data_IF_416383577420
#
_entry.id   IF_416383577420
#
_cell.length_a   1.000
_cell.length_b   1.000
_cell.length_c   1.000
_cell.angle_alpha   90.00
_cell.angle_beta   90.00
_cell.angle_gamma   90.00
#
_symmetry.space_group_name_H-M   'P 1'
#
loop_
_entity.id
_entity.type
_entity.pdbx_description
1 polymer ?
#
# COMPACT_ATOMS: atom_id res chain seq x y z
N UNK A 1 -23.70 -7.21 3.08
CA UNK A 1 -23.41 -6.38 1.53
C UNK A 1 -22.69 -4.87 2.55
N UNK A 2 -21.68 -4.86 1.58
CA UNK A 2 -21.02 -3.55 2.25
C UNK A 2 -21.46 -2.45 1.11
N UNK A 3 -21.23 -1.01 1.49
CA UNK A 3 -21.77 0.18 0.59
C UNK A 3 -20.40 -0.31 -0.59
N UNK A 4 -20.90 -0.51 -1.79
CA UNK A 4 -19.91 -0.64 -3.01
C UNK A 4 -19.68 1.00 -3.87
N UNK A 5 -19.86 1.91 -3.29
CA UNK A 5 -19.92 3.19 -3.36
C UNK A 5 -18.89 3.96 -2.61
N UNK A 6 -18.92 3.43 -1.27
CA UNK A 6 -17.79 3.94 -0.62
C UNK A 6 -16.30 2.94 -0.34
N UNK A 7 -16.89 1.41 -0.59
CA UNK A 7 -14.95 0.59 -1.32
C UNK A 7 -14.41 1.38 -2.45
N UNK A 8 -15.10 1.87 -3.27
CA UNK A 8 -14.80 2.17 -4.59
C UNK A 8 -14.34 3.21 -4.30
N UNK A 9 -14.74 4.24 -3.39
CA UNK A 9 -13.29 5.98 -3.31
C UNK A 9 -12.79 5.31 -2.17
N UNK A 10 -12.46 4.21 -1.50
CA UNK A 10 -11.26 4.18 -0.39
C UNK A 10 -10.63 3.45 -1.77
N UNK A 11 -10.97 2.45 -2.41
CA UNK A 11 -10.00 2.03 -2.91
C UNK A 11 -8.91 3.23 -4.02
N UNK A 12 -9.83 4.25 -4.83
CA UNK A 12 -9.29 5.10 -5.65
C UNK A 12 -8.51 5.93 -4.42
N UNK A 13 -8.64 6.17 -2.89
CA UNK A 13 -7.73 6.76 -1.82
C UNK A 13 -6.35 6.24 -2.27
N UNK A 14 -6.74 4.76 -2.25
CA UNK A 14 -5.48 3.32 -2.05
C UNK A 14 -4.33 3.68 -3.61
N UNK A 15 -5.27 3.74 -4.61
CA UNK A 15 -4.20 3.89 -5.83
C UNK A 15 -3.66 5.43 -5.84
N UNK A 16 -4.50 6.55 -5.49
CA UNK A 16 -3.98 7.98 -5.33
C UNK A 16 -2.85 8.01 -4.37
N UNK A 17 -2.84 6.92 -3.43
CA UNK A 17 -1.83 7.03 -2.02
C UNK A 17 -0.71 6.18 -3.09
N UNK A 18 -0.45 4.75 -3.51
CA UNK A 18 0.04 4.26 -4.00
C UNK A 18 0.86 5.03 -5.26
N UNK A 19 0.05 5.60 -5.91
CA UNK A 19 0.77 6.55 -7.15
C UNK A 19 1.64 7.73 -6.72
N UNK A 20 1.57 7.83 -5.40
CA UNK A 20 2.48 9.35 -4.73
C UNK A 20 3.60 8.42 -4.10
N UNK A 21 3.15 6.69 -3.51
CA UNK A 21 4.80 6.33 -3.68
C UNK A 21 5.78 6.08 -4.20
N UNK A 22 4.97 5.51 -5.57
CA UNK A 22 6.12 5.25 -6.23
C UNK A 22 6.48 6.55 -6.88
N UNK A 23 6.23 7.92 -7.23
CA UNK A 23 6.59 8.85 -7.45
C UNK A 23 7.71 9.66 -6.75
N UNK A 24 7.69 9.16 -5.58
CA UNK A 24 8.08 9.54 -4.55
C UNK A 24 9.81 9.21 -4.53
N UNK A 25 9.69 7.19 -4.89
CA UNK A 25 10.58 6.30 -5.38
C UNK A 25 11.20 6.12 -5.89
N UNK A 26 10.93 7.21 -7.40
CA UNK A 26 11.72 7.16 -8.08
C UNK A 26 12.79 7.23 -8.57
N UNK A 27 13.51 8.25 -7.58
CA UNK A 27 14.88 8.08 -7.73
C UNK A 27 15.49 7.71 -6.41
N UNK A 28 15.38 6.53 -6.41
CA UNK A 28 15.70 5.84 -5.19
C UNK A 28 16.30 4.74 -5.76
N UNK A 29 17.33 4.49 -5.69
CA UNK A 29 18.12 3.19 -6.80
C UNK A 29 18.41 1.90 -5.39
N UNK A 30 18.72 1.97 -4.45
CA UNK A 30 18.92 1.91 -3.63
C UNK A 30 19.05 2.28 -2.16
N UNK A 31 18.66 1.37 -1.00
CA UNK A 31 18.14 1.62 0.42
C UNK A 31 19.23 2.47 1.34
N UNK A 32 20.76 2.77 0.62
CA UNK A 32 21.41 3.90 0.72
C UNK A 32 20.96 5.36 0.06
N UNK A 33 20.36 5.46 -1.03
CA UNK A 33 19.92 6.70 -1.07
C UNK A 33 18.93 7.54 -0.07
N UNK A 34 18.10 6.40 0.49
CA UNK A 34 17.77 7.05 1.69
C UNK A 34 18.25 7.70 3.01
N UNK A 35 19.28 7.44 3.02
CA UNK A 35 20.18 7.43 4.67
C UNK A 35 21.21 8.54 4.00
N UNK A 36 21.76 8.76 2.32
CA UNK A 36 22.54 9.75 1.89
C UNK A 36 22.17 11.20 2.10
N UNK A 37 21.11 11.71 2.45
CA UNK A 37 20.59 13.62 2.89
C UNK A 37 19.30 13.11 3.14
N UNK A 38 19.21 14.31 4.19
CA UNK A 38 18.37 15.03 4.72
C UNK A 38 17.02 14.82 3.95
N UNK A 39 17.25 15.07 2.74
CA UNK A 39 16.07 14.83 1.67
C UNK A 39 15.61 13.21 0.94
N UNK A 40 16.67 12.57 1.35
CA UNK A 40 16.41 11.13 1.33
C UNK A 40 15.81 9.88 2.77
N UNK A 41 16.18 10.86 3.70
CA UNK A 41 15.63 10.48 5.06
C UNK A 41 13.99 11.22 4.80
N UNK A 42 13.97 12.61 4.64
CA UNK A 42 12.53 12.98 4.39
C UNK A 42 11.70 12.00 3.63
N UNK A 43 11.95 11.49 2.46
CA UNK A 43 11.51 10.68 1.62
C UNK A 43 11.08 9.23 2.47
N UNK A 44 12.26 8.45 2.96
CA UNK A 44 11.80 7.65 3.71
C UNK A 44 10.58 7.66 4.90
N UNK A 45 10.62 8.84 5.83
CA UNK A 45 9.66 9.02 6.76
C UNK A 45 8.18 9.52 5.82
N UNK A 46 7.83 9.87 4.41
CA UNK A 46 7.00 10.02 3.71
C UNK A 46 6.78 8.95 3.30
N UNK A 47 7.33 7.76 2.60
CA UNK A 47 6.99 6.97 2.11
C UNK A 47 6.48 5.84 3.10
N UNK A 48 6.68 5.73 4.47
CA UNK A 48 6.93 5.02 5.35
C UNK A 48 5.76 5.04 5.36
N UNK A 49 4.91 6.58 6.08
CA UNK A 49 3.78 7.02 6.80
C UNK A 49 2.98 6.48 5.69
N UNK A 50 2.70 6.44 4.42
CA UNK A 50 1.98 6.69 3.45
C UNK A 50 1.66 4.55 3.09
N UNK A 51 2.68 3.82 3.06
CA UNK A 51 2.43 2.69 3.06
C UNK A 51 1.83 1.98 4.86
N UNK A 52 2.17 2.67 5.52
CA UNK A 52 1.45 2.38 6.98
C UNK A 52 -0.37 3.03 6.80
N UNK A 53 -0.72 3.65 6.27
CA UNK A 53 -1.96 4.43 5.61
C UNK A 53 -2.16 3.78 5.09
N UNK A 54 -1.93 2.78 3.62
CA UNK A 54 -2.24 1.98 3.31
C UNK A 54 -2.87 0.31 3.32
N UNK A 55 -1.90 0.28 4.42
CA UNK A 55 -2.02 -1.24 5.11
C UNK A 55 -3.40 -0.85 6.13
N UNK A 56 -3.55 0.35 6.70
CA UNK A 56 -4.70 1.04 7.89
C UNK A 56 -5.77 0.73 7.22
N UNK A 57 -6.21 0.96 5.31
CA UNK A 57 -7.08 1.17 4.65
C UNK A 57 -7.68 -0.33 4.61
N UNK A 58 -6.60 -1.12 4.30
CA UNK A 58 -6.72 -2.33 3.58
C UNK A 58 -7.38 -3.04 4.57
N UNK A 59 -7.03 -3.23 6.15
CA UNK A 59 -7.38 -3.40 7.13
C UNK A 59 -8.99 -2.98 7.41
N UNK A 60 -9.26 -2.04 7.27
CA UNK A 60 -10.44 -1.35 6.90
C UNK A 60 -11.36 -2.05 6.16
N UNK A 61 -10.97 -2.36 5.03
CA UNK A 61 -11.58 -2.78 3.46
C UNK A 61 -12.13 -4.49 4.36
N UNK A 62 -10.82 -4.90 4.64
CA UNK A 62 -11.20 -6.31 5.03
C UNK A 62 -12.37 -6.69 5.81
N UNK A 63 -12.23 -5.67 7.08
CA UNK A 63 -12.74 -5.61 8.06
C UNK A 63 -14.66 -5.62 7.36
N UNK A 64 -14.84 -4.86 6.71
CA UNK A 64 -15.98 -4.07 6.08
C UNK A 64 -16.99 -4.80 4.97
N UNK A 65 -15.69 -5.77 4.14
CA UNK A 65 -16.14 -6.84 3.29
C UNK A 65 -15.95 -8.47 3.76
N UNK A 66 -16.40 -8.67 5.57
CA UNK A 66 -15.98 -9.49 5.93
C UNK A 66 -14.72 -10.84 5.77
N UNK A 67 -13.47 -9.86 5.17
CA UNK A 67 -12.58 -10.41 4.19
C UNK A 67 -12.59 -11.22 2.83
N UNK A 68 -14.16 -11.22 2.37
CA UNK A 68 -14.81 -11.65 1.02
C UNK A 68 -13.96 -11.04 0.12
N UNK A 69 -14.05 -9.52 -0.11
CA UNK A 69 -13.13 -9.14 -1.34
C UNK A 69 -11.66 -9.19 -1.34
N UNK A 70 -10.93 -9.27 -0.39
CA UNK A 70 -9.70 -9.72 -0.91
C UNK A 70 -9.03 -11.22 -0.81
N UNK A 71 -9.86 -12.11 -0.29
CA UNK A 71 -10.08 -13.45 -0.63
C UNK A 71 -10.32 -14.07 -2.49
N UNK A 72 -10.51 -12.77 -3.40
CA UNK A 72 -10.62 -12.99 -4.71
C UNK A 72 -9.25 -12.68 -5.38
N UNK A 73 -8.17 -11.96 -4.57
CA UNK A 73 -7.01 -11.53 -5.11
C UNK A 73 -5.67 -12.40 -4.16
N UNK A 74 -5.79 -14.05 -4.27
CA UNK A 74 -4.89 -14.77 -3.59
C UNK A 74 -3.42 -14.61 -3.88
N UNK A 75 -2.97 -13.79 -5.06
CA UNK A 75 -1.79 -13.21 -5.36
C UNK A 75 -0.94 -12.67 -4.79
N UNK A 76 -1.87 -11.53 -3.75
CA UNK A 76 -1.26 -10.66 -2.96
C UNK A 76 -1.36 -10.67 -1.98
N UNK A 77 -0.20 -10.51 -1.37
CA UNK A 77 0.13 -11.15 0.62
C UNK A 77 -0.29 -10.42 1.40
N UNK A 78 -1.96 -10.16 1.48
CA UNK A 78 -2.60 -9.44 2.63
C UNK A 78 -2.30 -8.99 3.79
N UNK A 79 -1.79 -10.32 4.19
CA UNK A 79 -1.15 -10.63 5.73
C UNK A 79 -0.06 -9.71 6.00
N UNK A 80 0.83 -9.43 4.80
CA UNK A 80 2.02 -8.15 4.82
C UNK A 80 1.54 -7.35 4.13
N UNK A 81 0.43 -6.73 3.63
CA UNK A 81 0.16 -5.57 3.02
C UNK A 81 -0.78 -4.97 4.80
N UNK A 82 -1.42 -6.09 5.28
CA UNK A 82 -2.69 -5.20 6.55
C UNK A 82 -1.70 -5.13 7.84
N UNK A 83 -0.27 -6.20 7.72
CA UNK A 83 0.86 -5.79 8.63
C UNK A 83 1.65 -4.95 8.65
N UNK A 84 1.58 -4.09 7.72
CA UNK A 84 3.19 -2.98 7.46
C UNK A 84 3.42 -2.15 8.62
N UNK A 85 2.33 -1.66 9.14
CA UNK A 85 2.42 -1.13 10.17
C UNK A 85 3.30 -1.99 11.31
N UNK A 86 2.76 -2.92 11.57
CA UNK A 86 3.89 -3.84 12.72
C UNK A 86 5.08 -3.76 12.78
N UNK A 87 4.97 -3.93 10.95
CA UNK A 87 6.81 -3.96 10.39
C UNK A 87 7.81 -2.55 10.22
N UNK A 88 7.29 -1.73 10.82
CA UNK A 88 7.53 -0.36 10.53
C UNK A 88 7.16 0.62 11.46
N UNK A 89 6.49 0.54 12.38
CA UNK A 89 6.16 1.29 13.33
C UNK A 89 6.78 1.00 14.61
N UNK A 90 6.94 -0.11 14.78
CA UNK A 90 8.12 -0.72 16.08
C UNK A 90 9.08 0.46 16.29
N UNK A 91 9.69 1.04 15.17
CA UNK A 91 11.12 1.94 15.79
C UNK A 91 10.67 3.09 14.84
N UNK A 92 9.63 3.94 15.25
CA UNK A 92 9.56 5.32 14.69
C UNK A 92 11.03 5.96 14.99
N UNK A 93 11.53 6.15 15.36
CA UNK A 93 13.41 6.56 15.60
C UNK A 93 14.27 5.81 14.13
N UNK A 94 14.07 4.45 13.49
CA UNK A 94 14.87 4.07 12.99
C UNK A 94 14.09 3.12 11.80
N UNK A 95 13.36 3.26 11.13
CA UNK A 95 12.81 2.74 10.17
C UNK A 95 13.88 2.08 8.95
N UNK A 96 13.62 1.01 9.11
CA UNK A 96 14.59 0.10 8.23
C UNK A 96 14.41 0.43 6.56
N UNK A 97 15.26 1.02 6.02
CA UNK A 97 15.92 2.11 4.92
C UNK A 97 14.97 0.86 3.83
N UNK A 98 16.16 -0.42 4.01
CA UNK A 98 16.08 -2.10 3.82
C UNK A 98 14.47 -2.19 3.26
N UNK A 99 13.70 -2.48 4.60
CA UNK A 99 12.71 -3.24 4.13
C UNK A 99 11.61 -2.05 3.38
N UNK A 100 11.76 -0.65 3.60
CA UNK A 100 10.92 0.18 2.89
C UNK A 100 10.90 0.08 1.45
N UNK A 101 12.30 0.10 0.85
CA UNK A 101 13.25 0.21 -0.44
C UNK A 101 12.68 -1.35 -0.98
N UNK A 102 12.85 -2.39 -0.33
CA UNK A 102 11.82 -3.90 -0.66
C UNK A 102 10.42 -3.99 -0.83
N UNK A 103 9.62 -3.39 0.23
CA UNK A 103 8.32 -3.33 -0.58
C UNK A 103 8.00 -2.30 -1.60
N UNK A 104 8.76 -1.14 -1.57
CA UNK A 104 8.09 -0.11 -2.75
C UNK A 104 8.77 -1.16 -4.25
N UNK A 105 9.79 -1.82 -3.91
CA UNK A 105 10.84 -2.49 -5.27
C UNK A 105 10.02 -3.43 -5.51
N UNK A 106 9.54 -4.39 -4.80
CA UNK A 106 8.84 -5.74 -5.12
C UNK A 106 7.60 -5.59 -5.03
N UNK A 107 6.95 -5.30 -4.18
CA UNK A 107 5.28 -5.12 -3.49
C UNK A 107 4.40 -4.29 -4.15
N UNK A 108 5.02 -3.22 -3.95
CA UNK A 108 4.03 -2.04 -4.86
C UNK A 108 3.47 -1.99 -6.04
N UNK A 109 4.32 -2.02 -6.93
CA UNK A 109 3.53 -2.42 -8.40
C UNK A 109 2.32 -3.78 -8.42
N UNK A 110 2.72 -4.85 -8.29
CA UNK A 110 1.35 -5.73 -7.84
C UNK A 110 0.30 -5.38 -7.12
N UNK A 111 0.53 -4.69 -5.98
CA UNK A 111 -0.48 -3.77 -5.10
C UNK A 111 -1.75 -3.30 -5.65
N UNK A 112 -0.62 -2.32 -6.77
CA UNK A 112 -1.25 -1.67 -7.27
C UNK A 112 -2.40 -1.67 -8.54
N UNK A 113 -1.61 -2.77 -9.31
CA UNK A 113 -2.45 -3.48 -10.40
C UNK A 113 -3.41 -4.01 -9.73
N UNK A 114 -3.39 -4.94 -8.65
CA UNK A 114 -4.29 -5.21 -7.99
C UNK A 114 -5.68 -4.38 -7.45
N UNK A 115 -5.54 -3.09 -7.32
CA UNK A 115 -6.05 -1.86 -6.30
C UNK A 115 -6.98 -1.69 -8.07
N UNK A 116 -6.04 -1.62 -8.87
CA UNK A 116 -6.75 -0.88 -10.57
C UNK A 116 -8.01 -2.53 -11.12
N UNK A 117 -7.57 -3.56 -10.64
CA UNK A 117 -8.46 -4.42 -11.37
C UNK A 117 -9.73 -4.30 -10.64
N UNK A 118 -9.88 -4.01 -8.97
CA UNK A 118 -10.76 -4.43 -8.24
C UNK A 118 -11.72 -3.29 -8.52
N UNK A 119 -11.31 -1.63 -8.73
CA UNK A 119 -11.49 -0.80 -9.28
C UNK A 119 -12.58 -0.71 -10.27
N UNK A 120 -11.92 -1.45 -11.33
CA UNK A 120 -12.29 -1.82 -12.85
C UNK A 120 -14.21 -3.00 -12.59
N UNK A 121 -13.78 -3.65 -11.52
CA UNK A 121 -15.08 -5.30 -11.25
C UNK A 121 -16.22 -4.03 -10.75
N UNK A 122 -15.79 -3.10 -10.02
CA UNK A 122 -16.76 -2.77 -9.10
C UNK A 122 -17.31 -1.56 -10.19
N UNK A 123 -16.46 -1.15 -11.27
CA UNK A 123 -17.07 -0.02 -11.81
C UNK A 123 -18.22 -0.56 -13.08
N UNK A 124 -17.58 -1.86 -13.68
CA UNK A 124 -18.34 -3.27 -14.36
C UNK A 124 -19.59 -3.58 -14.02
N UNK A 125 -19.87 -3.62 -12.73
CA UNK A 125 -20.46 -4.99 -12.10
C UNK A 125 -20.27 -5.89 -11.95
N UNK A 126 -18.96 -6.56 -12.51
CA UNK A 126 -18.59 -8.04 -12.57
C UNK A 126 -17.94 -8.11 -11.69
N UNK A 127 -18.93 -8.34 -10.43
CA UNK A 127 -18.22 -9.41 -9.42
C UNK A 127 -18.69 -10.86 -9.35
N UNK A 128 -18.28 -11.24 -10.12
CA UNK A 128 -18.36 -12.50 -10.83
C UNK A 128 -17.73 -13.70 -9.60
#
# INVERSE_FOLDING_TARGET
>A
MYDEALLLEKLEQIDEALAKVERRFANIDSPDDFLDSDFGLDMLDGIAMMLIAIGENFKKIDKETEGELLAHYPDIHWHGVKGVRDILSHQYFNIDAEEVFYICMDDLQPLRDCVREMIKELKNGDTS
#
